data_IF_380996223913
#
_entry.id   IF_380996223913
#
_cell.length_a   1.000
_cell.length_b   1.000
_cell.length_c   1.000
_cell.angle_alpha   90.00
_cell.angle_beta   90.00
_cell.angle_gamma   90.00
#
_symmetry.space_group_name_H-M   'P 1'
#
loop_
_entity.id
_entity.type
_entity.pdbx_description
1 polymer ?
#
# COMPACT_ATOMS: atom_id res chain seq x y z
N UNK A 1 8.12 15.40 9.56
CA UNK A 1 8.28 14.75 8.43
C UNK A 1 7.15 14.14 7.78
N UNK A 2 6.59 14.76 6.55
CA UNK A 2 5.38 14.42 5.91
C UNK A 2 5.13 13.61 5.39
N UNK A 3 4.09 13.01 5.97
CA UNK A 3 3.56 11.51 5.45
C UNK A 3 2.54 11.50 4.53
N UNK A 4 3.43 11.05 3.31
CA UNK A 4 1.76 11.10 1.92
C UNK A 4 0.84 9.64 1.73
N UNK A 5 -0.11 9.33 1.81
CA UNK A 5 -0.44 7.96 1.79
C UNK A 5 -0.94 8.10 -0.32
N UNK A 6 -0.46 7.36 -0.58
CA UNK A 6 -0.42 6.80 -1.81
C UNK A 6 -1.33 5.67 -2.17
N UNK A 7 -2.52 5.47 -3.01
CA UNK A 7 -3.85 4.54 -2.97
C UNK A 7 -3.74 4.72 -4.95
N UNK A 8 -4.45 3.90 -4.82
CA UNK A 8 -4.94 3.65 -6.28
C UNK A 8 -5.62 2.11 -6.76
N UNK A 9 -6.43 1.70 -7.43
CA UNK A 9 -6.67 0.13 -7.61
C UNK A 9 -5.60 -0.48 -8.50
N UNK A 10 -5.67 -1.80 -8.41
CA UNK A 10 -5.28 -2.54 -9.13
C UNK A 10 -4.90 -2.16 -10.72
N UNK A 11 -4.16 -2.30 -10.92
CA UNK A 11 -3.37 -1.80 -12.47
C UNK A 11 -3.42 -0.12 -12.86
N UNK A 12 -3.79 0.29 -11.57
CA UNK A 12 -3.67 1.65 -11.73
C UNK A 12 -2.04 2.55 -11.91
N UNK A 13 -0.83 1.69 -11.62
CA UNK A 13 0.35 2.44 -11.95
C UNK A 13 1.05 2.86 -10.72
N UNK A 14 0.20 2.46 -9.42
CA UNK A 14 0.87 2.97 -8.11
C UNK A 14 2.10 2.29 -7.75
N UNK A 15 2.61 1.38 -7.67
CA UNK A 15 4.24 1.01 -7.48
C UNK A 15 5.34 1.97 -8.24
N UNK A 16 5.18 1.97 -9.34
CA UNK A 16 5.84 2.87 -10.32
C UNK A 16 5.72 4.15 -10.09
N UNK A 17 4.63 4.61 -10.02
CA UNK A 17 4.37 6.35 -9.92
C UNK A 17 5.31 6.34 -8.32
N UNK A 18 5.37 5.81 -6.70
CA UNK A 18 5.57 5.94 -5.96
C UNK A 18 7.06 5.76 -6.06
N UNK A 19 7.36 4.94 -6.86
CA UNK A 19 8.89 5.04 -6.83
C UNK A 19 9.77 6.56 -7.49
N UNK A 20 8.75 6.94 -8.06
CA UNK A 20 9.60 8.42 -8.98
C UNK A 20 9.43 8.92 -7.77
N UNK A 21 8.52 9.52 -7.12
CA UNK A 21 8.90 10.43 -5.98
C UNK A 21 10.12 10.19 -5.17
N UNK A 22 11.03 9.05 -5.77
CA UNK A 22 12.45 9.01 -4.25
C UNK A 22 13.24 9.56 -5.19
N UNK A 23 12.80 10.34 -6.89
CA UNK A 23 13.61 10.96 -7.31
C UNK A 23 13.44 12.94 -6.75
N UNK A 24 12.31 13.32 -5.91
CA UNK A 24 12.53 14.30 -4.89
C UNK A 24 12.80 14.26 -3.61
N UNK A 25 13.58 13.05 -3.18
CA UNK A 25 13.86 13.16 -1.74
C UNK A 25 12.63 12.71 -1.11
N UNK A 26 11.76 11.88 -1.14
CA UNK A 26 10.88 10.95 -0.53
C UNK A 26 11.10 9.80 -0.07
N UNK A 27 10.82 8.79 0.64
CA UNK A 27 11.15 7.67 1.00
C UNK A 27 10.09 7.10 0.54
N UNK A 28 9.94 5.84 0.51
CA UNK A 28 8.91 4.62 -0.02
C UNK A 28 8.34 3.28 0.72
N UNK A 29 7.99 3.62 1.46
CA UNK A 29 7.22 2.64 2.50
C UNK A 29 6.21 2.02 1.73
N UNK A 30 6.10 0.16 1.45
CA UNK A 30 5.27 -0.69 0.88
C UNK A 30 4.71 -1.28 1.85
N UNK A 31 3.71 -1.45 1.97
CA UNK A 31 2.52 -2.15 3.10
C UNK A 31 2.53 -3.53 2.88
N UNK A 32 2.56 -4.27 1.33
CA UNK A 32 2.81 -5.18 0.76
C UNK A 32 4.17 -6.17 0.88
N UNK A 33 5.08 -5.35 0.60
CA UNK A 33 6.15 -5.55 0.83
C UNK A 33 6.52 -6.16 1.87
N UNK A 34 6.60 -5.15 3.14
CA UNK A 34 6.05 -5.43 4.69
C UNK A 34 5.54 -6.77 5.18
N UNK A 35 4.43 -6.96 4.80
CA UNK A 35 3.72 -8.03 4.84
C UNK A 35 4.78 -9.84 4.39
N UNK A 36 5.16 -9.23 3.40
CA UNK A 36 6.28 -10.32 2.38
C UNK A 36 7.02 -10.74 3.80
N UNK A 37 8.05 -9.37 3.88
CA UNK A 37 9.30 -9.60 4.52
C UNK A 37 8.62 -10.18 6.49
N UNK A 38 8.00 -10.42 6.82
CA UNK A 38 6.84 -10.40 7.99
C UNK A 38 6.93 -11.97 7.58
N UNK A 39 6.19 -12.66 6.47
CA UNK A 39 6.22 -13.83 6.36
C UNK A 39 7.42 -14.50 6.38
N UNK A 40 8.34 -13.77 6.07
CA UNK A 40 9.43 -14.77 5.83
C UNK A 40 10.65 -14.66 6.68
N UNK A 41 10.72 -13.64 7.80
CA UNK A 41 11.47 -12.99 8.60
C UNK A 41 11.40 -12.55 10.01
N UNK A 42 10.18 -12.84 10.08
CA UNK A 42 9.65 -12.50 11.47
C UNK A 42 9.10 -13.78 12.69
N UNK A 43 9.95 -14.29 13.08
CA UNK A 43 9.90 -15.58 13.67
C UNK A 43 8.84 -15.54 14.87
N UNK A 44 7.99 -14.31 15.70
CA UNK A 44 7.44 -13.83 16.28
C UNK A 44 6.09 -14.22 15.28
N UNK A 45 6.29 -13.62 14.66
CA UNK A 45 4.66 -13.32 14.09
C UNK A 45 4.65 -14.71 13.24
N UNK A 46 5.52 -15.06 12.48
CA UNK A 46 5.26 -16.66 12.15
C UNK A 46 4.81 -17.60 12.99
N UNK A 47 5.06 -17.45 14.17
CA UNK A 47 4.94 -18.63 14.97
C UNK A 47 3.31 -18.22 15.76
N UNK A 48 3.10 -17.13 15.81
CA UNK A 48 1.52 -16.65 16.42
C UNK A 48 0.58 -17.18 15.05
N UNK A 49 1.14 -16.67 14.23
CA UNK A 49 0.26 -17.65 12.61
C UNK A 49 -0.04 -18.87 12.53
N UNK A 50 0.86 -19.25 12.86
CA UNK A 50 1.36 -21.07 13.39
C UNK A 50 0.18 -21.35 14.31
N UNK A 51 0.16 -20.81 14.96
CA UNK A 51 -0.64 -21.15 16.62
C UNK A 51 -1.92 -21.01 15.92
N UNK A 52 -2.24 -19.60 15.22
CA UNK A 52 -3.75 -19.77 14.78
C UNK A 52 -4.22 -20.62 13.18
N UNK A 53 -3.60 -21.06 12.80
CA UNK A 53 -3.48 -21.52 11.28
C UNK A 53 -2.69 -22.69 11.49
N UNK A 54 -2.66 -24.00 11.93
CA UNK A 54 -1.65 -25.17 11.99
C UNK A 54 -1.64 -25.43 10.49
N UNK A 55 0.04 -25.48 10.78
CA UNK A 55 0.54 -25.85 9.05
C UNK A 55 0.85 -24.94 8.38
N UNK A 56 0.85 -23.50 8.90
CA UNK A 56 0.82 -22.43 7.63
C UNK A 56 2.48 -22.30 8.05
N UNK A 57 2.95 -23.00 8.86
CA UNK A 57 4.62 -22.59 8.52
C UNK A 57 5.28 -23.75 8.33
N UNK A 58 5.61 -23.15 7.07
CA UNK A 58 6.57 -24.10 6.28
C UNK A 58 8.10 -23.54 6.02
N UNK A 59 9.44 -24.73 6.45
CA UNK A 59 10.63 -24.18 6.29
C UNK A 59 11.19 -23.15 6.91
N UNK A 60 10.27 -22.51 7.60
CA UNK A 60 10.46 -21.70 8.93
C UNK A 60 9.76 -19.97 8.90
N UNK A 61 9.22 -20.09 7.40
CA UNK A 61 8.67 -18.94 6.57
C UNK A 61 6.65 -19.42 6.28
N UNK A 62 6.06 -18.51 6.77
CA UNK A 62 4.79 -18.38 6.47
C UNK A 62 4.51 -19.04 4.88
N UNK A 63 3.49 -19.69 4.56
CA UNK A 63 2.98 -20.68 3.27
C UNK A 63 1.89 -19.44 2.84
N UNK A 64 1.71 -18.84 2.24
CA UNK A 64 0.74 -18.21 1.57
C UNK A 64 -0.46 -19.23 0.86
N UNK A 65 0.04 -20.42 0.18
CA UNK A 65 -0.85 -21.25 -0.15
C UNK A 65 -1.78 -21.78 0.91
N UNK A 66 -0.74 -22.25 1.71
CA UNK A 66 -1.93 -22.78 2.93
C UNK A 66 -2.54 -22.12 3.85
N UNK A 67 -2.37 -20.39 4.11
CA UNK A 67 -3.33 -19.61 4.14
C UNK A 67 -4.34 -19.05 3.11
N UNK A 68 -4.18 -18.89 1.98
CA UNK A 68 -4.98 -18.81 1.37
C UNK A 68 -5.96 -20.12 0.83
N UNK A 69 -5.87 -20.94 0.58
CA UNK A 69 -6.69 -22.40 1.21
C UNK A 69 -7.84 -22.48 2.70
N UNK A 70 -6.80 -21.93 3.87
CA UNK A 70 -7.45 -21.87 4.98
C UNK A 70 -8.50 -20.68 4.74
N UNK A 71 -8.35 -19.67 4.56
CA UNK A 71 -8.94 -18.67 4.03
C UNK A 71 -10.20 -18.78 3.48
N UNK A 72 -9.71 -19.18 1.91
CA UNK A 72 -10.94 -19.94 1.13
C UNK A 72 -12.10 -20.44 1.60
N UNK A 73 -11.58 -21.78 3.04
CA UNK A 73 -12.78 -22.42 3.08
C UNK A 73 -13.98 -21.71 4.52
N UNK A 74 -13.07 -20.76 5.18
CA UNK A 74 -13.28 -20.39 6.29
C UNK A 74 -13.00 -18.67 6.16
N UNK A 75 -13.65 -17.63 5.17
CA UNK A 75 -13.57 -16.85 4.94
C UNK A 75 -13.67 -15.45 6.15
N UNK A 76 -14.13 -15.66 7.75
CA UNK A 76 -14.37 -14.85 8.66
C UNK A 76 -13.02 -15.13 9.29
N UNK A 77 -12.33 -16.21 9.19
CA UNK A 77 -10.79 -15.92 9.54
C UNK A 77 -10.02 -14.80 8.98
N UNK A 78 -10.12 -14.17 8.17
CA UNK A 78 -9.44 -12.99 7.20
C UNK A 78 -9.23 -12.04 8.58
N UNK A 79 -10.49 -11.84 9.56
CA UNK A 79 -10.39 -11.22 10.90
C UNK A 79 -8.90 -11.37 11.69
N UNK A 80 -8.70 -12.49 11.87
CA UNK A 80 -8.00 -12.83 13.04
C UNK A 80 -6.61 -13.00 12.08
N UNK A 81 -6.29 -13.09 10.79
CA UNK A 81 -5.23 -13.18 10.44
C UNK A 81 -4.33 -11.59 10.41
N UNK A 82 -5.66 -10.65 9.87
CA UNK A 82 -5.36 -9.28 10.23
C UNK A 82 -5.17 -8.63 11.62
N UNK A 83 -5.52 -8.97 12.57
CA UNK A 83 -5.66 -8.91 14.03
C UNK A 83 -3.92 -9.55 14.31
N UNK A 84 -3.42 -10.17 13.77
CA UNK A 84 -2.02 -10.92 13.68
C UNK A 84 -1.02 -10.26 13.38
N UNK A 85 -1.10 -9.85 11.92
CA UNK A 85 0.11 -9.02 10.83
C UNK A 85 0.10 -7.10 11.09
N UNK A 86 -2.16 -6.86 11.78
CA UNK A 86 -1.78 -5.68 11.30
C UNK A 86 -1.07 -4.50 12.45
N UNK A 87 -1.10 -5.00 13.41
CA UNK A 87 -0.20 -4.20 14.54
C UNK A 87 1.53 -4.77 14.47
N UNK A 88 1.84 -5.44 13.72
CA UNK A 88 3.00 -5.98 12.80
C UNK A 88 3.44 -5.22 11.83
N UNK A 89 2.97 -4.78 10.75
CA UNK A 89 2.80 -4.21 10.05
C UNK A 89 3.18 -2.33 10.63
N UNK A 90 2.37 -1.98 11.06
CA UNK A 90 2.40 -0.85 11.92
C UNK A 90 3.76 -0.30 12.80
N UNK A 91 4.41 -1.39 13.20
CA UNK A 91 5.39 -1.05 14.11
C UNK A 91 6.74 -1.33 13.22
N UNK A 92 6.51 -1.62 11.96
CA UNK A 92 7.69 -1.92 10.73
C UNK A 92 7.63 -0.31 10.12
N UNK A 93 6.18 0.13 9.89
CA UNK A 93 6.08 1.37 9.31
C UNK A 93 7.04 2.37 10.25
N UNK A 94 6.43 2.17 11.57
CA UNK A 94 6.73 3.54 12.46
C UNK A 94 8.31 3.25 12.37
N UNK A 95 8.86 2.38 12.54
CA UNK A 95 9.98 1.53 12.29
C UNK A 95 11.09 2.88 11.20
N UNK A 96 10.59 2.21 10.23
CA UNK A 96 11.00 2.91 8.71
C UNK A 96 10.66 4.52 8.97
N UNK A 97 9.49 4.99 9.24
CA UNK A 97 9.61 6.28 9.34
C UNK A 97 10.66 7.32 9.82
N UNK A 98 10.57 6.27 10.94
CA UNK A 98 12.13 7.27 12.12
C UNK A 98 13.55 6.76 11.54
N UNK A 99 13.64 6.16 11.04
CA UNK A 99 15.32 5.65 10.41
C UNK A 99 14.80 6.46 9.04
N UNK A 100 14.06 7.39 8.09
CA UNK A 100 13.97 8.29 7.37
C UNK A 100 13.79 9.84 7.87
N UNK A 101 13.22 9.80 9.10
CA UNK A 101 13.34 11.25 9.67
C UNK A 101 15.24 11.30 10.09
N UNK A 102 15.68 10.19 10.39
CA UNK A 102 17.12 10.64 10.92
C UNK A 102 17.93 10.80 9.60
N UNK A 103 17.66 10.05 8.37
CA UNK A 103 17.91 10.46 7.50
C UNK A 103 17.44 11.70 6.37
N UNK A 104 16.84 12.81 7.23
CA UNK A 104 16.98 13.94 6.76
C UNK A 104 15.48 13.80 5.31
N UNK A 105 14.72 13.11 5.22
CA UNK A 105 13.80 12.78 4.64
C UNK A 105 12.75 13.65 3.84
N UNK A 106 12.63 14.49 2.98
CA UNK A 106 11.26 15.02 2.98
C UNK A 106 10.64 14.80 3.45
N UNK A 107 9.87 13.69 3.08
CA UNK A 107 8.51 12.89 3.24
C UNK A 107 8.80 11.60 3.28
N UNK A 108 8.00 10.72 3.57
CA UNK A 108 7.78 9.06 3.68
C UNK A 108 6.18 8.85 2.55
N UNK A 109 6.59 8.13 1.41
CA UNK A 109 5.37 7.79 0.62
C UNK A 109 5.13 6.35 1.14
N UNK A 110 3.44 6.49 1.79
CA UNK A 110 3.12 5.21 2.03
C UNK A 110 1.89 4.51 1.20
N UNK A 111 2.65 3.28 0.64
CA UNK A 111 1.95 3.23 0.06
C UNK A 111 1.04 1.90 -0.23
N UNK A 112 -0.43 2.21 0.32
CA UNK A 112 -1.16 1.62 0.67
C UNK A 112 -2.39 1.32 -0.15
N UNK A 113 -2.77 -0.06 -0.86
CA UNK A 113 -3.75 -0.18 -1.67
C UNK A 113 -5.30 0.49 -1.09
N UNK A 114 -5.51 0.15 -0.34
CA UNK A 114 -6.43 -0.01 0.67
C UNK A 114 -7.02 1.43 1.59
N UNK A 115 -6.48 2.20 0.99
CA UNK A 115 -5.93 3.21 2.10
C UNK A 115 -7.40 4.34 2.74
N UNK A 116 -8.49 4.49 1.14
CA UNK A 116 -9.92 4.57 1.88
C UNK A 116 -10.80 3.89 2.95
N UNK A 117 -10.97 2.50 1.91
CA UNK A 117 -11.72 1.17 2.53
C UNK A 117 -11.47 1.36 4.21
N UNK A 118 -10.35 1.38 4.47
CA UNK A 118 -9.77 1.14 5.93
C UNK A 118 -9.75 2.82 7.11
N UNK A 119 -9.84 3.36 6.22
CA UNK A 119 -10.14 4.90 6.98
C UNK A 119 -8.40 5.13 7.06
N UNK A 120 -7.55 5.00 6.95
CA UNK A 120 -5.78 4.87 6.49
C UNK A 120 -5.96 6.48 6.22
N UNK A 121 -6.40 6.94 5.65
CA UNK A 121 -6.12 8.92 5.40
C UNK A 121 -6.10 9.76 6.16
N UNK A 122 -6.45 9.01 7.60
CA UNK A 122 -7.05 9.90 8.92
C UNK A 122 -4.97 9.97 9.58
N UNK A 123 -4.13 9.06 8.90
CA UNK A 123 -3.14 8.64 9.91
C UNK A 123 -1.95 9.24 8.87
N UNK A 124 -2.18 10.21 7.81
CA UNK A 124 -1.97 11.05 6.93
C UNK A 124 -1.80 12.37 6.75
N UNK A 125 -0.74 12.86 6.29
CA UNK A 125 -0.93 14.32 5.72
C UNK A 125 -1.53 14.43 4.59
N UNK A 126 -1.38 14.21 3.83
CA UNK A 126 -1.87 14.23 2.25
C UNK A 126 -2.51 12.94 2.05
N UNK A 127 -3.66 12.53 0.87
CA UNK A 127 -4.14 11.44 0.74
C UNK A 127 -3.63 11.82 -1.45
N UNK A 128 -2.84 10.85 -1.80
CA UNK A 128 -2.54 10.73 -3.47
C UNK A 128 -3.48 9.66 -3.97
N UNK A 129 -4.30 9.70 -5.34
CA UNK A 129 -4.57 8.75 -6.24
C UNK A 129 -3.95 8.50 -6.79
N UNK A 130 -3.56 7.35 -7.61
CA UNK A 130 -3.25 7.18 -9.12
C UNK A 130 -4.43 6.24 -9.79
N UNK A 131 -4.70 6.95 -11.02
CA UNK A 131 -5.46 6.39 -11.27
C UNK A 131 -5.08 6.20 -13.07
N UNK A 132 -5.77 5.24 -13.96
CA UNK A 132 -6.05 5.04 -15.21
C UNK A 132 -7.24 5.01 -15.98
N UNK A 133 -7.36 4.86 -17.11
CA UNK A 133 -8.75 4.58 -17.98
C UNK A 133 -9.09 3.10 -17.38
N UNK A 134 -10.43 2.75 -17.43
CA UNK A 134 -11.06 1.15 -17.36
C UNK A 134 -9.71 0.16 -18.38
N UNK A 135 -9.57 0.94 -19.66
CA UNK A 135 -9.27 0.12 -20.91
C UNK A 135 -7.68 -0.11 -20.43
N UNK A 136 -6.95 1.06 -19.80
CA UNK A 136 -5.52 0.76 -19.63
C UNK A 136 -5.55 -0.12 -18.04
N UNK A 137 -6.25 0.02 -17.86
CA UNK A 137 -6.46 -0.82 -16.52
C UNK A 137 -6.66 -2.12 -16.89
N UNK A 138 -7.59 -2.49 -17.70
CA UNK A 138 -7.70 -3.86 -18.26
C UNK A 138 -6.65 -4.40 -18.98
N UNK A 139 -6.27 -3.80 -19.76
CA UNK A 139 -4.82 -3.99 -20.72
C UNK A 139 -3.45 -4.45 -19.55
N UNK A 140 -3.44 -3.64 -18.75
CA UNK A 140 -2.26 -4.12 -18.19
C UNK A 140 -2.97 -5.02 -16.89
N UNK A 141 -3.67 -5.72 -16.29
CA UNK A 141 -4.27 -6.21 -15.33
C UNK A 141 -3.97 -7.43 -16.14
N UNK A 142 -4.87 -8.03 -17.66
CA UNK A 142 -5.57 -8.74 -18.09
C UNK A 142 -4.61 -9.37 -19.04
N UNK A 143 -3.94 -8.05 -20.15
CA UNK A 143 -3.56 -8.64 -21.47
C UNK A 143 -1.82 -8.88 -20.91
N UNK A 144 -1.21 -7.72 -19.89
CA UNK A 144 0.05 -7.95 -19.75
C UNK A 144 0.60 -8.59 -18.97
N UNK A 145 -0.49 -8.60 -17.54
CA UNK A 145 -0.07 -9.57 -16.19
C UNK A 145 -0.85 -10.90 -16.40
N UNK A 146 -1.81 -11.17 -17.09
CA UNK A 146 -2.64 -12.75 -17.37
C UNK A 146 -2.87 -12.70 -16.35
N UNK A 147 -3.72 -11.88 -15.36
CA UNK A 147 -4.84 -12.21 -14.48
C UNK A 147 -5.89 -12.20 -14.97
N UNK A 148 -6.59 -13.76 -14.16
CA UNK A 148 -8.16 -14.42 -14.67
C UNK A 148 -8.78 -13.33 -14.29
N UNK A 149 -10.24 -12.79 -15.99
CA UNK A 149 -10.84 -11.96 -15.38
C UNK A 149 -11.97 -12.29 -14.25
N UNK A 150 -11.81 -13.25 -13.67
CA UNK A 150 -13.24 -13.37 -12.79
C UNK A 150 -12.22 -12.86 -11.63
N UNK A 151 -11.03 -13.31 -11.29
CA UNK A 151 -10.23 -13.13 -9.95
C UNK A 151 -9.97 -11.26 -10.21
N UNK A 152 -9.93 -11.22 -11.42
CA UNK A 152 -9.65 -9.21 -11.63
C UNK A 152 -10.93 -8.83 -10.83
N UNK A 153 -12.10 -9.13 -11.52
CA UNK A 153 -13.87 -8.76 -10.71
C UNK A 153 -13.74 -8.77 -9.39
N UNK A 154 -13.08 -9.50 -8.81
CA UNK A 154 -13.55 -10.02 -7.75
C UNK A 154 -12.27 -9.02 -6.73
N UNK A 155 -11.50 -8.79 -7.04
CA UNK A 155 -10.79 -7.79 -6.71
C UNK A 155 -11.46 -6.47 -6.52
N UNK A 156 -11.64 -6.09 -7.49
CA UNK A 156 -12.31 -4.62 -7.98
C UNK A 156 -13.77 -4.47 -7.12
N UNK A 157 -14.49 -5.15 -6.79
CA UNK A 157 -15.53 -5.55 -5.88
C UNK A 157 -15.07 -5.40 -4.69
N UNK A 158 -13.91 -5.47 -4.32
CA UNK A 158 -13.43 -5.52 -2.99
C UNK A 158 -12.73 -4.26 -2.24
N UNK A 159 -12.39 -3.01 -3.83
CA UNK A 159 -12.39 -1.46 -3.63
C UNK A 159 -12.88 -0.47 -3.95
N UNK A 160 -12.78 0.15 -3.36
CA UNK A 160 -13.78 1.51 -3.62
C UNK A 160 -13.55 1.94 -4.85
N UNK A 161 -14.23 1.83 -5.71
CA UNK A 161 -14.51 2.98 -6.87
C UNK A 161 -13.54 3.64 -7.58
N UNK A 162 -13.32 3.96 -8.50
CA UNK A 162 -11.75 4.67 -8.72
C UNK A 162 -12.21 6.53 -8.76
N UNK A 163 -13.31 6.58 -9.27
CA UNK A 163 -14.09 7.58 -9.00
C UNK A 163 -14.15 8.36 -7.80
N UNK A 164 -14.25 7.66 -6.87
CA UNK A 164 -14.57 7.85 -5.31
C UNK A 164 -13.42 7.91 -4.71
N UNK A 165 -12.69 7.39 -4.83
CA UNK A 165 -11.14 7.66 -4.79
C UNK A 165 -10.51 9.14 -4.95
N UNK A 166 -10.63 9.36 -6.62
CA UNK A 166 -10.45 10.65 -6.98
C UNK A 166 -11.13 11.95 -6.50
N UNK A 167 -12.58 11.16 -5.82
CA UNK A 167 -13.24 12.67 -5.69
C UNK A 167 -12.63 13.08 -3.69
N UNK A 168 -12.30 11.76 -3.29
CA UNK A 168 -11.95 12.05 -1.75
C UNK A 168 -10.10 12.15 -1.75
N UNK A 169 -10.08 12.20 -2.74
CA UNK A 169 -8.01 12.35 -2.31
C UNK A 169 -7.41 13.81 -2.42
N UNK A 170 -6.73 14.39 -1.83
CA UNK A 170 -6.07 15.75 -2.40
C UNK A 170 -5.81 16.20 -3.21
N UNK A 171 -4.82 14.77 -4.39
CA UNK A 171 -4.40 14.79 -5.25
C UNK A 171 -4.27 14.05 -6.28
N UNK A 172 -4.61 14.06 -7.24
CA UNK A 172 -4.98 12.84 -8.45
C UNK A 172 -3.56 12.57 -9.37
N UNK A 173 -3.28 11.83 -9.56
CA UNK A 173 -1.88 11.39 -10.89
C UNK A 173 -2.76 10.63 -11.58
N UNK A 174 -2.65 11.15 -13.29
CA UNK A 174 -3.20 10.03 -14.50
C UNK A 174 -2.06 9.09 -14.45
N UNK A 175 -2.02 7.72 -14.73
CA UNK A 175 -1.31 6.90 -15.32
C UNK A 175 -1.71 6.23 -16.87
N UNK A 176 -2.42 7.19 -17.78
CA UNK A 176 -3.22 7.30 -19.04
C UNK A 176 -2.70 7.32 -20.29
N UNK A 177 -1.96 8.48 -19.68
CA UNK A 177 -0.47 8.83 -20.71
C UNK A 177 1.34 8.05 -20.44
N UNK A 178 1.88 8.50 -21.47
CA UNK A 178 3.30 7.94 -21.22
C UNK A 178 4.03 8.22 -19.58
N UNK A 179 5.13 7.71 -19.58
CA UNK A 179 5.70 8.02 -18.50
C UNK A 179 6.21 9.34 -18.26
N UNK A 180 6.70 9.91 -18.94
CA UNK A 180 7.15 11.73 -19.09
C UNK A 180 5.71 12.61 -18.31
N UNK A 181 4.53 12.08 -19.26
CA UNK A 181 3.94 13.04 -18.25
C UNK A 181 3.30 12.27 -16.82
N UNK A 182 3.57 11.32 -16.51
CA UNK A 182 3.34 11.06 -15.08
C UNK A 182 4.29 11.34 -14.62
N UNK A 183 5.87 11.37 -14.98
CA UNK A 183 7.18 12.26 -13.88
C UNK A 183 6.81 13.78 -13.54
N UNK A 184 5.98 14.27 -14.60
CA UNK A 184 5.62 15.69 -14.64
C UNK A 184 4.71 16.33 -13.61
N UNK A 185 3.66 14.78 -13.52
CA UNK A 185 2.52 15.13 -12.50
C UNK A 185 3.08 15.13 -10.95
N UNK A 186 4.11 13.97 -11.35
CA UNK A 186 4.51 13.57 -10.15
C UNK A 186 5.84 14.87 -8.94
N UNK A 187 6.39 15.81 -10.60
CA UNK A 187 7.11 16.36 -9.99
C UNK A 187 6.21 17.78 -9.75
N UNK A 188 5.45 18.08 -10.36
CA UNK A 188 3.99 19.34 -9.96
C UNK A 188 3.64 18.61 -8.60
N UNK A 189 3.80 17.65 -8.52
CA UNK A 189 2.96 16.90 -6.71
C UNK A 189 3.95 17.28 -5.39
N UNK A 190 4.95 16.57 -6.45
CA UNK A 190 6.38 16.86 -4.87
C UNK A 190 6.43 18.10 -4.56
N UNK A 191 6.45 19.00 -5.45
CA UNK A 191 7.22 20.40 -5.49
C UNK A 191 5.75 21.38 -4.52
N UNK A 192 4.49 20.82 -4.28
CA UNK A 192 3.41 21.27 -4.13
C UNK A 192 3.56 20.55 -2.31
N UNK A 193 3.94 19.45 -2.07
CA UNK A 193 4.42 18.91 -0.68
C UNK A 193 5.02 19.25 0.12
N UNK A 194 6.43 19.87 -0.40
CA UNK A 194 7.48 20.60 0.09
C UNK A 194 7.34 21.81 0.76
N UNK A 195 5.91 22.42 0.66
CA UNK A 195 5.47 23.53 1.00
C UNK A 195 4.43 23.30 2.44
N UNK A 196 3.98 21.98 2.66
CA UNK A 196 2.82 21.37 3.84
C UNK A 196 3.74 21.24 4.61
N UNK A 197 3.23 21.56 5.88
CA UNK A 197 3.30 21.21 7.40
C UNK A 197 3.19 20.46 7.54
N UNK A 198 3.88 19.53 8.09
CA UNK A 198 3.53 18.11 8.61
C UNK A 198 3.30 17.90 9.62
N UNK A 199 1.99 16.92 9.87
CA UNK A 199 1.38 16.89 11.76
C UNK A 199 1.06 15.76 11.63
N UNK A 200 0.99 14.61 10.73
CA UNK A 200 0.31 13.11 11.63
C UNK A 200 1.14 12.63 11.74
N UNK A 201 2.45 12.56 11.95
CA UNK A 201 3.61 11.84 12.36
C UNK A 201 3.60 12.15 13.65
N UNK A 202 3.52 13.49 14.72
CA UNK A 202 3.11 14.17 15.89
C UNK A 202 1.96 13.71 16.35
N UNK A 203 0.89 13.77 15.98
CA UNK A 203 -0.78 13.35 15.97
C UNK A 203 -0.62 11.91 16.16
N UNK A 204 0.04 10.86 15.87
CA UNK A 204 -0.71 9.51 15.53
C UNK A 204 -0.09 8.40 15.62
N UNK A 205 1.59 9.22 15.26
CA UNK A 205 2.75 7.99 15.36
C UNK A 205 4.05 7.97 16.57
N UNK A 206 3.87 9.53 16.68
CA UNK A 206 5.23 10.23 17.88
C UNK A 206 4.53 10.15 19.13
N UNK A 207 3.39 9.30 19.61
CA UNK A 207 2.88 9.01 20.66
C UNK A 207 3.45 8.03 21.74
#
# INVERSE_FOLDING_TARGET
>A
MLLVGLTGSIGMGKSTTASMFKDYKFAVYNADDTVHYIYENDEIIINKIEQSFPGSKVDGKVSRDVLKNELSKNPKRFKELESIIHPATRQYQISFIKQMIEKERIGCILDIPLLFETGGEKYVDVSVVVTASKETQYQRVINERGLDADLFEQILAQQMPDQEKCERADYVISTNNNMDSTRKEVENIAGKLVLLEPKAWNDYYNK
#
